data_IF_604486754021
#
_entry.id   IF_604486754021
#
_cell.length_a   1.000
_cell.length_b   1.000
_cell.length_c   1.000
_cell.angle_alpha   90.00
_cell.angle_beta   90.00
_cell.angle_gamma   90.00
#
_symmetry.space_group_name_H-M   'P 1'
#
loop_
_entity.id
_entity.type
_entity.pdbx_description
1 polymer ?
#
# COMPACT_ATOMS: atom_id res chain seq x y z
N UNK A 1 -5.12 -1.22 10.87
CA UNK A 1 -4.17 -1.91 10.53
C UNK A 1 -4.57 -3.13 11.14
N UNK A 2 -4.04 -4.62 10.72
CA UNK A 2 -4.40 -5.83 11.48
C UNK A 2 -3.06 -6.42 11.20
N UNK A 3 -3.19 -7.65 12.29
CA UNK A 3 -2.56 -8.92 12.41
C UNK A 3 -3.32 -9.93 11.42
N UNK A 4 -4.37 -10.74 11.49
CA UNK A 4 -5.01 -11.17 10.67
C UNK A 4 -6.63 -11.08 9.92
N UNK A 5 -6.24 -10.55 8.48
CA UNK A 5 -4.69 -11.09 7.94
C UNK A 5 -4.03 -9.55 8.35
N UNK A 6 -2.77 -9.50 8.14
CA UNK A 6 -1.47 -8.48 8.23
C UNK A 6 -1.81 -7.52 6.73
N UNK A 7 -1.92 -6.30 7.71
CA UNK A 7 -2.53 -5.14 6.84
C UNK A 7 -2.32 -3.96 7.43
N UNK A 8 -1.16 -3.43 6.69
CA UNK A 8 -0.10 -2.15 7.08
C UNK A 8 -1.21 -1.16 6.40
N UNK A 9 -1.10 0.01 6.88
CA UNK A 9 -1.94 1.73 6.70
C UNK A 9 -0.56 2.11 6.74
N UNK A 10 -0.34 3.33 6.06
CA UNK A 10 0.57 4.65 6.30
C UNK A 10 -0.48 5.91 5.93
N UNK A 11 0.27 6.81 6.59
CA UNK A 11 0.08 8.24 5.65
C UNK A 11 0.59 9.23 5.90
N UNK A 12 1.60 10.16 5.08
CA UNK A 12 1.90 11.04 5.08
C UNK A 12 1.39 12.11 4.08
N UNK A 13 1.80 13.42 4.84
CA UNK A 13 2.08 14.98 4.33
C UNK A 13 2.81 15.95 3.94
N UNK A 14 2.82 16.33 3.17
CA UNK A 14 3.74 17.33 2.48
C UNK A 14 3.19 18.62 2.26
N UNK A 15 4.09 19.44 1.65
CA UNK A 15 3.66 20.98 1.18
C UNK A 15 2.75 20.73 -0.27
N UNK A 16 1.40 20.79 -0.26
CA UNK A 16 0.38 20.54 -1.51
C UNK A 16 0.17 19.22 -1.63
N UNK A 17 0.68 17.87 -0.82
CA UNK A 17 0.15 16.81 -1.28
C UNK A 17 -0.35 15.79 0.02
N UNK A 18 -0.81 14.89 -0.08
CA UNK A 18 -1.43 13.73 1.24
C UNK A 18 -1.03 12.73 0.00
N UNK A 19 -0.29 11.44 1.03
CA UNK A 19 -0.08 9.85 0.34
C UNK A 19 -0.71 9.26 1.60
N UNK A 20 -1.88 8.11 1.16
CA UNK A 20 -2.07 7.13 1.73
C UNK A 20 -2.13 5.81 1.49
N UNK A 21 -1.93 4.78 2.41
CA UNK A 21 -2.19 3.49 1.24
C UNK A 21 -2.38 2.44 2.74
N UNK A 22 -3.22 1.08 2.11
CA UNK A 22 -3.69 0.18 2.67
C UNK A 22 -2.82 -1.19 2.23
N UNK A 23 -2.16 -2.35 2.89
CA UNK A 23 -1.30 -3.09 2.05
C UNK A 23 -1.37 -3.91 3.03
N UNK A 24 -1.77 -5.53 2.28
CA UNK A 24 -1.65 -6.59 2.64
C UNK A 24 -0.22 -7.41 1.68
N UNK A 25 0.42 -8.35 2.13
CA UNK A 25 1.49 -8.54 1.86
C UNK A 25 0.75 -10.63 1.73
N UNK A 26 0.25 -11.21 0.53
CA UNK A 26 0.06 -12.65 0.89
C UNK A 26 1.54 -13.62 0.59
N UNK A 27 1.49 -14.50 1.23
CA UNK A 27 3.22 -15.30 1.21
C UNK A 27 2.62 -16.52 0.50
N UNK A 28 3.55 -17.27 -0.32
CA UNK A 28 3.55 -18.71 -0.74
C UNK A 28 4.51 -19.03 -0.90
N UNK A 29 4.94 -19.67 0.03
CA UNK A 29 6.38 -21.08 0.23
C UNK A 29 6.51 -21.95 -1.23
N UNK A 30 7.10 -21.99 -2.23
CA UNK A 30 6.96 -23.01 -3.31
C UNK A 30 8.27 -24.15 -2.89
N UNK A 31 8.74 -24.62 -1.88
CA UNK A 31 10.23 -25.24 -1.60
C UNK A 31 11.50 -24.88 -1.71
N UNK A 32 11.79 -23.86 -2.81
CA UNK A 32 12.82 -23.08 -3.20
C UNK A 32 12.88 -21.88 -3.17
N UNK A 33 11.43 -21.15 -3.26
CA UNK A 33 11.23 -19.84 -3.56
C UNK A 33 9.87 -19.45 -2.66
N UNK A 34 10.36 -18.04 -2.24
CA UNK A 34 8.92 -17.19 -1.38
C UNK A 34 8.13 -16.46 -2.92
N UNK A 35 7.21 -16.86 -2.53
CA UNK A 35 6.54 -15.80 -3.46
C UNK A 35 5.79 -14.49 -2.86
N UNK A 36 5.39 -13.21 -2.79
CA UNK A 36 5.25 -12.06 -1.81
C UNK A 36 4.73 -11.54 -3.05
N UNK A 37 3.06 -11.32 -2.83
CA UNK A 37 2.45 -10.87 -3.83
C UNK A 37 1.43 -9.32 -2.68
N UNK A 38 2.17 -8.04 -2.45
CA UNK A 38 1.77 -7.42 -2.40
C UNK A 38 0.30 -7.22 -2.91
N UNK A 39 -0.78 -6.37 -1.95
CA UNK A 39 -2.44 -6.02 -2.56
C UNK A 39 -2.43 -5.36 -1.64
N UNK A 40 -2.34 -4.12 -2.46
CA UNK A 40 -2.90 -3.04 -1.97
C UNK A 40 -3.11 -1.21 -2.99
N UNK A 41 -3.60 -0.59 -2.63
CA UNK A 41 -3.38 0.56 -3.60
C UNK A 41 -3.14 2.12 -2.52
N UNK A 42 -1.98 2.65 -3.03
CA UNK A 42 -1.44 3.74 -2.75
C UNK A 42 -2.10 5.07 -3.78
N UNK A 43 -2.22 6.34 -2.77
CA UNK A 43 -3.32 7.17 -3.47
C UNK A 43 -2.40 8.42 -2.72
N UNK A 44 -2.26 9.04 -3.82
CA UNK A 44 -1.63 10.37 -3.90
C UNK A 44 -2.79 11.27 -4.20
N UNK A 45 -2.65 12.19 -3.71
CA UNK A 45 -3.94 13.52 -4.11
C UNK A 45 -2.94 14.95 -3.26
N UNK A 46 -2.98 15.78 -4.86
CA UNK A 46 -2.50 17.19 -4.58
C UNK A 46 -3.16 18.06 -4.14
N UNK A 47 -3.09 19.27 -3.71
CA UNK A 47 -4.04 20.29 -3.05
C UNK A 47 -4.53 21.16 -4.34
N UNK A 48 -4.53 20.72 -5.85
CA UNK A 48 -5.42 21.29 -6.99
C UNK A 48 -6.19 20.34 -6.74
N UNK A 49 -6.52 19.05 -5.88
CA UNK A 49 -7.34 17.84 -5.84
C UNK A 49 -7.30 16.79 -7.26
N UNK A 50 -5.71 16.99 -8.18
CA UNK A 50 -5.41 15.42 -9.12
C UNK A 50 -4.88 14.73 -8.23
N UNK A 51 -5.82 13.51 -8.17
CA UNK A 51 -5.59 12.35 -7.43
C UNK A 51 -4.64 11.20 -8.01
N UNK A 52 -3.84 10.52 -7.94
CA UNK A 52 -3.25 9.44 -8.42
C UNK A 52 -3.30 7.95 -7.52
N UNK A 53 -3.58 6.87 -8.12
CA UNK A 53 -3.81 5.55 -7.64
C UNK A 53 -2.73 4.61 -8.28
N UNK A 54 -2.53 3.84 -7.74
CA UNK A 54 -1.63 2.60 -8.09
C UNK A 54 -1.34 1.43 -7.18
N UNK A 55 -1.02 0.29 -7.79
CA UNK A 55 -1.17 -0.89 -7.46
C UNK A 55 0.41 -1.66 -7.66
N UNK A 56 1.27 -2.27 -6.90
CA UNK A 56 2.18 -2.47 -7.04
C UNK A 56 2.23 -4.22 -7.54
#
# INVERSE_FOLDING_TARGET
VSHHPTIIACHSEGNGWKLWADSNLKTKFWGHAIQLDPVGVLTLEFADGEVFQWSK
#
